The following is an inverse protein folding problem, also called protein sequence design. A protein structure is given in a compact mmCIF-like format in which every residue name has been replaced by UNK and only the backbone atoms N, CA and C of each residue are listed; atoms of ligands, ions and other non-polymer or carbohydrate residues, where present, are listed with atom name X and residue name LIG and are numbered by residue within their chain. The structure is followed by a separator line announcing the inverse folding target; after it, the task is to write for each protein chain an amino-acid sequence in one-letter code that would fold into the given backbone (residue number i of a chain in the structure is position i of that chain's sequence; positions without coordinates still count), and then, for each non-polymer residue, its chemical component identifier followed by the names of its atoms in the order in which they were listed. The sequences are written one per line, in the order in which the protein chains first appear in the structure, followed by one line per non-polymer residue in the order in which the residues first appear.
data_IF_972978207548
#
_entry.id   IF_972978207548
#
_cell.length_a   1.000
_cell.length_b   1.000
_cell.length_c   1.000
_cell.angle_alpha   90.00
_cell.angle_beta   90.00
_cell.angle_gamma   90.00
#
_symmetry.space_group_name_H-M   'P 1'
#
loop_
_entity.id
_entity.type
_entity.pdbx_description
1 polymer ?
#
# COMPACT_ATOMS: atom_id res chain seq x y z
N UNK A 1 -10.27 -6.29 13.98
CA UNK A 1 -9.73 -7.03 13.05
C UNK A 1 -10.03 -6.44 11.79
N UNK A 2 -9.16 -5.90 11.04
CA UNK A 2 -9.37 -5.21 9.65
C UNK A 2 -9.15 -6.04 8.64
N UNK A 3 -7.74 -7.22 8.87
CA UNK A 3 -7.67 -7.89 8.14
C UNK A 3 -6.89 -9.49 9.17
N UNK A 4 -7.53 -10.76 8.37
CA UNK A 4 -7.30 -11.69 9.24
C UNK A 4 -6.99 -12.66 7.79
N UNK A 5 -6.07 -13.44 7.95
CA UNK A 5 -5.59 -14.54 7.16
C UNK A 5 -5.24 -15.85 7.72
N UNK A 6 -5.66 -17.01 7.76
CA UNK A 6 -5.13 -17.94 8.23
C UNK A 6 -5.24 -19.00 7.28
N UNK A 7 -3.46 -19.35 7.32
CA UNK A 7 -3.25 -20.50 6.18
C UNK A 7 -3.50 -20.52 4.76
N UNK A 8 -3.11 -19.11 4.50
CA UNK A 8 -3.82 -18.53 3.02
C UNK A 8 -2.49 -18.86 2.01
N UNK A 9 -3.07 -19.45 1.18
CA UNK A 9 -2.09 -20.07 -0.17
C UNK A 9 -2.42 -19.24 -1.23
N UNK A 10 -1.61 -18.76 -2.26
CA UNK A 10 -1.90 -18.15 -3.50
C UNK A 10 -0.64 -18.72 -4.34
N UNK A 11 -1.39 -19.39 -5.46
CA UNK A 11 -0.47 -19.92 -6.61
C UNK A 11 -0.94 -18.83 -8.15
N UNK A 12 0.24 -19.01 -8.97
CA UNK A 12 -0.41 -18.94 -10.10
C UNK A 12 -0.32 -19.64 -11.42
N UNK A 13 -2.16 -19.47 -11.70
CA UNK A 13 -2.78 -20.61 -12.92
C UNK A 13 -3.00 -21.83 -12.01
N UNK A 14 -3.12 -21.81 -10.74
CA UNK A 14 -3.32 -23.00 -9.99
C UNK A 14 -2.02 -23.85 -10.21
N UNK A 15 -1.19 -23.62 -10.37
CA UNK A 15 -0.23 -25.06 -10.32
C UNK A 15 1.53 -24.64 -9.49
N UNK A 16 1.62 -23.28 -9.69
CA UNK A 16 2.50 -22.43 -9.19
C UNK A 16 2.45 -21.64 -7.99
N UNK A 17 2.91 -22.20 -6.61
CA UNK A 17 2.76 -21.51 -5.63
C UNK A 17 3.88 -19.97 -4.94
N UNK A 18 2.93 -19.36 -5.03
CA UNK A 18 4.00 -17.94 -4.82
C UNK A 18 3.67 -17.64 -3.07
N UNK A 19 2.88 -18.12 -2.79
CA UNK A 19 2.67 -17.80 -1.41
C UNK A 19 1.76 -18.97 -0.69
N UNK A 20 2.43 -19.65 0.79
CA UNK A 20 2.29 -20.84 1.03
C UNK A 20 1.98 -20.52 2.69
N UNK A 21 1.03 -21.35 3.50
CA UNK A 21 0.69 -21.14 4.89
C UNK A 21 1.18 -20.02 5.61
N UNK A 22 0.68 -18.47 4.54
CA UNK A 22 0.59 -17.26 5.22
C UNK A 22 -0.53 -17.03 6.58
N UNK A 23 -0.18 -17.11 7.55
CA UNK A 23 -0.58 -16.06 8.75
C UNK A 23 -0.62 -14.65 8.52
N UNK A 24 -1.32 -13.95 9.03
CA UNK A 24 -1.55 -12.17 8.69
C UNK A 24 -2.55 -11.84 9.32
N UNK A 25 -2.49 -10.97 10.28
CA UNK A 25 -3.35 -9.88 11.14
C UNK A 25 -3.72 -8.42 10.75
N UNK A 26 -4.11 -7.82 10.73
CA UNK A 26 -4.09 -5.90 11.17
C UNK A 26 -5.42 -5.70 12.04
N UNK A 27 -4.75 -4.59 12.53
CA UNK A 27 -6.24 -3.53 13.07
C UNK A 27 -6.08 -2.40 12.90
N UNK A 28 -7.00 -1.53 13.37
CA UNK A 28 -6.48 0.10 13.72
C UNK A 28 -5.86 -0.02 14.30
N UNK A 29 -5.17 1.48 13.39
CA UNK A 29 -4.03 1.61 13.94
C UNK A 29 -2.57 1.10 14.15
N UNK A 30 -2.67 0.03 13.05
CA UNK A 30 -1.48 -1.00 13.10
C UNK A 30 -0.41 0.12 12.04
N UNK A 31 0.71 -0.23 11.88
CA UNK A 31 2.02 0.30 10.90
C UNK A 31 2.58 -1.40 11.00
N UNK A 32 2.51 -2.12 9.89
CA UNK A 32 2.93 -3.02 9.11
C UNK A 32 4.01 -2.58 7.78
N UNK A 33 5.36 -3.28 7.98
CA UNK A 33 6.11 -3.37 7.15
C UNK A 33 5.92 -4.76 6.44
N UNK A 34 6.33 -5.05 5.45
CA UNK A 34 6.38 -6.34 4.61
C UNK A 34 8.05 -6.17 4.06
N UNK A 35 9.12 -6.89 4.23
CA UNK A 35 10.13 -7.02 3.64
C UNK A 35 10.29 -8.33 3.14
N UNK A 36 11.72 -8.58 2.23
CA UNK A 36 11.77 -9.39 1.30
C UNK A 36 12.65 -9.35 0.15
N UNK A 37 13.11 -9.95 -0.19
CA UNK A 37 13.69 -10.41 -1.70
C UNK A 37 12.52 -9.71 -2.86
N UNK A 38 13.12 -9.06 -4.09
CA UNK A 38 12.09 -8.85 -5.10
C UNK A 38 11.54 -10.67 -5.61
N UNK A 39 10.76 -10.16 -6.06
CA UNK A 39 9.71 -11.73 -6.61
C UNK A 39 9.09 -12.91 -5.30
N UNK A 40 9.21 -12.72 -3.90
CA UNK A 40 8.71 -12.96 -3.07
C UNK A 40 7.39 -13.01 -2.62
N UNK A 41 6.75 -12.16 -3.36
CA UNK A 41 5.06 -12.60 -3.51
C UNK A 41 4.62 -11.22 -2.36
N UNK A 42 5.27 -10.32 -1.98
CA UNK A 42 5.08 -9.20 -1.26
C UNK A 42 3.61 -8.13 -1.83
N UNK A 43 4.05 -7.91 -3.08
CA UNK A 43 3.39 -6.67 -3.71
C UNK A 43 2.12 -8.23 -4.69
N UNK A 44 1.89 -9.53 -4.64
CA UNK A 44 0.99 -10.37 -4.67
C UNK A 44 0.36 -10.91 -3.45
N UNK A 45 0.51 -10.60 -2.49
CA UNK A 45 -0.47 -10.59 -0.92
C UNK A 45 -1.01 -9.22 -0.89
N UNK A 46 -0.34 -7.78 -1.15
CA UNK A 46 -1.28 -6.38 -1.34
C UNK A 46 -2.28 -6.71 -2.37
N UNK A 47 -2.32 -7.14 -3.67
CA UNK A 47 -3.35 -7.86 -4.47
C UNK A 47 -4.36 -8.53 -4.09
N UNK A 48 -4.01 -9.46 -3.31
CA UNK A 48 -5.25 -10.33 -2.72
C UNK A 48 -5.66 -9.53 -1.61
N UNK A 49 -5.48 -8.58 -0.47
CA UNK A 49 -6.02 -7.64 0.39
C UNK A 49 -7.16 -6.71 -0.36
N UNK A 50 -6.76 -6.32 -1.43
CA UNK A 50 -7.79 -5.48 -2.38
C UNK A 50 -8.81 -6.23 -2.88
N UNK A 51 -8.62 -7.77 -3.35
CA UNK A 51 -9.28 -8.61 -4.46
C UNK A 51 -8.91 -8.40 -5.88
N UNK A 52 -7.87 -8.44 -6.01
CA UNK A 52 -7.39 -8.13 -7.61
C UNK A 52 -6.67 -9.92 -8.26
N UNK A 53 -5.97 -10.13 -6.45
CA UNK A 53 -6.08 -11.53 -6.97
C UNK A 53 -6.86 -12.56 -6.04
N UNK A 54 -7.29 -13.51 -6.41
CA UNK A 54 -7.93 -14.76 -5.80
C UNK A 54 -6.78 -15.71 -4.79
N UNK A 55 -7.11 -15.92 -3.51
CA UNK A 55 -6.39 -17.03 -3.24
C UNK A 55 -6.28 -18.18 -3.51
N UNK A 56 -5.59 -19.03 -3.43
CA UNK A 56 -6.23 -20.60 -4.10
C UNK A 56 -6.46 -21.83 -2.97
N UNK A 57 -5.72 -21.51 -1.54
CA UNK A 57 -6.77 -21.78 -0.35
C UNK A 57 -6.21 -21.19 1.01
N UNK A 58 -6.69 -22.06 2.34
CA UNK A 58 -6.65 -21.49 3.91
C UNK A 58 -7.98 -20.03 3.53
N UNK A 59 -7.54 -19.52 4.83
CA UNK A 59 -9.30 -18.30 5.03
C UNK A 59 -8.51 -16.80 4.58
N UNK A 60 -9.57 -15.94 4.00
CA UNK A 60 -9.10 -14.76 3.80
C UNK A 60 -10.09 -13.96 4.10
N UNK A 61 -10.28 -12.90 5.50
CA UNK A 61 -11.07 -11.62 5.53
C UNK A 61 -10.80 -10.56 5.92
N UNK A 62 -11.14 -9.32 5.05
CA UNK A 62 -10.89 -8.27 5.09
C UNK A 62 -12.10 -7.46 5.04
N UNK A 63 -11.92 -6.53 6.21
CA UNK A 63 -13.11 -6.21 6.34
C UNK A 63 -15.02 -6.32 6.29
N UNK A 64 -14.09 -7.29 7.04
CA UNK A 64 -15.60 -8.24 7.38
C UNK A 64 -15.69 -8.65 6.16
N UNK A 65 -15.25 -9.08 4.90
CA UNK A 65 -15.67 -9.62 3.67
C UNK A 65 -14.71 -10.70 3.83
N UNK A 66 -15.49 -12.19 3.45
CA UNK A 66 -14.48 -13.86 2.90
C UNK A 66 -14.16 -13.13 1.81
N UNK A 67 -12.14 -13.44 1.16
CA UNK A 67 -12.38 -12.80 -0.30
C UNK A 67 -12.53 -14.20 -1.26
N UNK A 68 -13.04 -15.51 -0.58
CA UNK A 68 -13.15 -16.75 -1.42
C UNK A 68 -14.33 -16.44 -1.56
N UNK A 69 -15.70 -16.18 -1.29
CA UNK A 69 -17.02 -16.01 -1.54
C UNK A 69 -17.54 -14.26 -2.19
N UNK A 70 -16.28 -13.33 -2.07
CA UNK A 70 -16.93 -11.95 -2.52
C UNK A 70 -16.89 -12.19 -3.92
N UNK A 71 -17.68 -11.79 -4.56
CA UNK A 71 -18.59 -11.60 -6.15
C UNK A 71 -18.10 -10.30 -6.51
N UNK A 72 -17.27 -10.26 -7.29
CA UNK A 72 -17.22 -8.96 -8.48
C UNK A 72 -18.15 -7.57 -7.96
N UNK A 73 -18.95 -7.58 -7.97
CA UNK A 73 -20.04 -6.44 -7.73
C UNK A 73 -20.03 -5.97 -6.59
N UNK A 74 -19.30 -6.98 -5.69
CA UNK A 74 -18.98 -6.08 -4.12
C UNK A 74 -17.58 -5.69 -4.02
N UNK A 75 -16.77 -5.91 -5.36
CA UNK A 75 -15.33 -5.23 -4.75
C UNK A 75 -14.99 -3.83 -4.76
N UNK A 76 -16.16 -2.91 -5.39
CA UNK A 76 -15.91 -1.51 -5.44
C UNK A 76 -16.42 -0.78 -4.00
N UNK A 77 -17.36 -1.73 -3.45
CA UNK A 77 -17.58 -1.24 -1.83
C UNK A 77 -16.10 -1.79 -0.89
N UNK A 78 -15.42 -3.15 -1.47
CA UNK A 78 -14.43 -3.10 -0.35
C UNK A 78 -13.21 -1.99 -0.67
N UNK A 79 -12.76 -2.07 -1.96
CA UNK A 79 -11.58 -0.76 -2.51
C UNK A 79 -11.86 0.31 -1.75
N UNK A 80 -13.20 0.46 -2.11
CA UNK A 80 -13.61 2.03 -1.48
C UNK A 80 -13.13 2.75 -0.18
N UNK A 81 -13.13 1.18 0.73
CA UNK A 81 -12.51 1.53 2.05
C UNK A 81 -10.72 0.97 2.45
N UNK A 82 -10.50 0.65 1.45
CA UNK A 82 -8.83 0.90 1.12
C UNK A 82 -8.17 1.57 -0.15
N UNK A 83 -7.19 2.01 1.09
CA UNK A 83 -6.24 3.39 -0.13
C UNK A 83 -5.09 2.47 -0.67
N UNK A 84 -5.10 2.45 -2.44
CA UNK A 84 -3.48 2.15 -2.40
C UNK A 84 -3.06 2.95 -3.06
N UNK A 85 -1.29 2.58 -2.68
CA UNK A 85 -0.32 3.59 -3.45
C UNK A 85 0.56 2.62 -4.05
N UNK A 86 0.38 2.40 -5.23
CA UNK A 86 1.27 2.13 -6.56
C UNK A 86 2.27 2.23 -6.24
N UNK A 87 3.74 1.35 -6.83
CA UNK A 87 5.15 1.87 -7.28
C UNK A 87 4.82 2.73 -8.36
N UNK A 88 4.20 2.46 -9.62
CA UNK A 88 4.33 3.37 -11.08
C UNK A 88 3.06 4.47 -10.76
N UNK A 89 2.95 5.30 -9.95
CA UNK A 89 2.19 6.49 -9.66
C UNK A 89 0.40 6.09 -9.98
N UNK A 90 0.14 5.56 -11.59
CA UNK A 90 -0.77 5.01 -12.03
C UNK A 90 -1.82 6.78 -11.96
N UNK A 91 -1.16 7.09 -12.55
CA UNK A 91 -1.76 8.58 -13.08
C UNK A 91 -2.06 8.84 -13.88
N UNK A 92 -3.61 9.32 -14.08
CA UNK A 92 -3.71 9.81 -15.78
C UNK A 92 -3.19 11.24 -16.42
N UNK A 93 -2.94 10.30 -17.21
CA UNK A 93 -1.43 11.40 -17.87
C UNK A 93 -2.22 12.60 -18.57
N UNK A 94 -3.17 12.66 -19.23
CA UNK A 94 -4.13 13.86 -19.79
C UNK A 94 -4.86 14.96 -18.50
N UNK A 95 -4.38 13.90 -17.23
CA UNK A 95 -6.09 14.70 -16.96
C UNK A 95 -4.92 15.68 -15.40
N UNK A 96 -6.01 17.05 -14.93
CA UNK A 96 -4.95 17.23 -14.36
C UNK A 96 -4.90 16.73 -12.41
N UNK A 97 -4.15 17.12 -11.83
CA UNK A 97 -3.77 16.57 -10.29
C UNK A 97 -5.04 16.65 -9.94
N UNK A 98 -6.33 17.44 -9.56
CA UNK A 98 -7.50 17.78 -9.81
C UNK A 98 -8.46 17.07 -10.11
N UNK A 99 -8.58 16.78 -11.55
CA UNK A 99 -9.47 15.89 -11.97
C UNK A 99 -8.94 14.33 -11.78
N UNK A 100 -7.72 14.04 -11.67
CA UNK A 100 -7.28 12.47 -11.19
C UNK A 100 -8.22 12.37 -9.98
N UNK A 101 -8.41 13.30 -8.88
CA UNK A 101 -8.44 13.05 -7.50
C UNK A 101 -10.18 13.00 -7.64
N UNK A 102 -10.98 14.09 -8.53
CA UNK A 102 -12.55 14.50 -8.80
C UNK A 102 -12.84 12.66 -9.45
N UNK A 103 -11.95 12.12 -10.53
CA UNK A 103 -12.16 10.91 -11.10
C UNK A 103 -12.20 9.71 -10.24
N UNK A 104 -11.89 9.61 -8.73
CA UNK A 104 -12.30 8.69 -7.82
C UNK A 104 -13.21 8.89 -7.03
N UNK A 105 -13.66 9.92 -6.43
CA UNK A 105 -14.97 10.81 -5.93
C UNK A 105 -16.05 10.21 -6.77
N UNK A 106 -15.72 10.56 -8.10
CA UNK A 106 -17.25 10.28 -8.95
C UNK A 106 -17.27 8.84 -8.74
N UNK A 107 -16.27 8.32 -9.23
CA UNK A 107 -16.52 6.38 -8.86
C UNK A 107 -16.81 6.24 -7.56
N UNK A 108 -16.44 6.54 -6.60
CA UNK A 108 -16.81 6.13 -5.49
C UNK A 108 -18.12 6.89 -5.02
N UNK A 109 -18.69 7.45 -6.06
CA UNK A 109 -20.39 8.07 -5.59
C UNK A 109 -20.30 9.59 -4.75
N UNK A 110 -19.39 9.95 -4.56
CA UNK A 110 -19.41 11.22 -3.76
C UNK A 110 -20.67 12.25 -4.44
N UNK A 111 -20.97 12.91 -3.72
CA UNK A 111 -21.96 14.18 -4.24
C UNK A 111 -21.04 15.01 -4.80
N UNK A 112 -21.36 15.95 -6.01
CA UNK A 112 -20.92 17.01 -6.75
C UNK A 112 -20.19 18.35 -6.02
N UNK A 113 -20.98 18.35 -4.95
CA UNK A 113 -20.75 19.68 -3.65
C UNK A 113 -20.34 18.99 -2.89
N UNK A 114 -19.43 18.10 -2.54
CA UNK A 114 -18.72 17.31 -1.19
C UNK A 114 -17.44 17.85 -2.17
N UNK A 115 -17.24 17.31 -3.65
CA UNK A 115 -16.01 16.60 -4.01
C UNK A 115 -14.66 18.25 -4.31
N UNK A 116 -14.85 19.29 -4.17
CA UNK A 116 -14.34 20.19 -4.22
C UNK A 116 -12.96 20.15 -3.32
N UNK A 117 -14.20 20.53 -2.00
CA UNK A 117 -13.71 20.49 -0.69
C UNK A 117 -12.74 19.28 -0.06
N UNK A 118 -13.64 18.22 -0.74
CA UNK A 118 -12.22 16.85 -0.27
C UNK A 118 -11.06 16.97 -0.81
N UNK A 119 -11.10 17.02 -2.59
CA UNK A 119 -9.87 17.20 -2.85
C UNK A 119 -8.74 18.41 -2.22
N UNK A 120 -9.51 19.38 -2.19
CA UNK A 120 -8.62 20.65 -1.36
C UNK A 120 -7.76 19.94 -0.01
N UNK A 121 -8.47 19.48 1.05
CA UNK A 121 -8.49 18.75 2.23
C UNK A 121 -7.34 17.90 2.40
N UNK A 122 -7.46 16.96 0.73
CA UNK A 122 -6.11 15.53 0.90
C UNK A 122 -5.25 16.41 0.53
N UNK A 123 -5.02 17.73 -0.71
CA UNK A 123 -3.96 18.18 -1.42
C UNK A 123 -3.43 18.90 -0.33
N UNK A 124 -4.18 19.87 0.90
CA UNK A 124 -3.29 20.18 1.93
C UNK A 124 -2.76 19.15 2.67
N UNK A 125 -3.42 18.24 3.26
CA UNK A 125 -2.85 16.79 3.95
C UNK A 125 -1.56 16.69 3.52
N UNK A 126 -1.32 16.66 2.10
CA UNK A 126 0.28 16.29 1.36
C UNK A 126 1.04 17.28 1.15
N UNK A 127 0.75 18.35 1.56
CA UNK A 127 1.43 19.18 0.93
C UNK A 127 1.37 20.07 -0.51
N UNK A 128 0.25 19.98 -1.30
CA UNK A 128 -0.16 19.79 -3.04
C UNK A 128 -1.27 20.93 -3.01
N UNK A 129 -1.64 21.51 -2.37
CA UNK A 129 -2.41 22.78 -2.51
C UNK A 129 -2.62 23.30 -3.69
N UNK A 130 -1.69 23.72 -4.34
CA UNK A 130 -0.63 24.79 -5.10
C UNK A 130 -0.99 23.93 -6.18
N UNK A 131 -0.60 22.70 -6.61
CA UNK A 131 -0.49 21.90 -7.74
C UNK A 131 -1.62 21.42 -7.92
N UNK A 132 -3.28 21.60 -7.71
CA UNK A 132 -4.15 21.37 -8.12
C UNK A 132 -4.45 21.27 -9.88
N UNK A 133 -4.42 22.15 -10.25
CA UNK A 133 -4.40 22.44 -11.70
C UNK A 133 -3.12 21.58 -12.79
N UNK A 134 -2.16 21.20 -12.01
CA UNK A 134 -0.66 20.63 -12.34
C UNK A 134 -1.52 20.14 -13.33
N UNK A 135 -0.43 19.45 -14.42
CA UNK A 135 -0.66 17.83 -15.45
C UNK A 135 0.42 17.11 -14.56
N UNK A 136 0.40 15.51 -14.15
CA UNK A 136 1.01 15.09 -13.61
C UNK A 136 2.88 14.80 -14.38
N UNK A 137 3.10 14.85 -15.68
CA UNK A 137 4.35 15.31 -16.12
C UNK A 137 5.22 16.49 -16.21
N UNK A 138 4.59 17.34 -15.38
CA UNK A 138 4.83 18.91 -14.51
C UNK A 138 5.24 18.63 -13.09
N UNK A 139 5.15 17.52 -12.89
CA UNK A 139 5.33 17.13 -11.32
C UNK A 139 6.92 15.90 -11.63
N UNK A 140 7.26 16.66 -10.22
CA UNK A 140 8.93 15.64 -9.60
C UNK A 140 8.13 13.88 -9.47
N UNK A 141 8.87 13.42 -9.53
CA UNK A 141 8.15 11.62 -8.76
C UNK A 141 7.78 11.70 -7.49
N UNK A 142 8.42 12.85 -6.35
CA UNK A 142 7.95 13.07 -5.04
C UNK A 142 6.79 13.55 -4.52
N UNK A 143 6.38 15.10 -6.06
CA UNK A 143 5.16 15.40 -6.32
C UNK A 143 3.94 14.39 -6.74
N UNK A 144 4.58 13.52 -7.39
CA UNK A 144 3.59 12.53 -8.11
C UNK A 144 2.94 11.41 -6.64
N UNK A 145 3.96 10.99 -6.60
CA UNK A 145 4.06 10.17 -5.14
C UNK A 145 2.72 10.63 -4.06
N UNK A 146 2.98 12.04 -3.77
CA UNK A 146 1.96 12.68 -2.99
C UNK A 146 0.78 12.95 -3.43
N UNK A 147 0.95 13.13 -4.65
CA UNK A 147 -0.45 13.27 -5.05
C UNK A 147 -1.20 11.51 -5.24
N UNK A 148 -0.35 10.72 -5.10
CA UNK A 148 -0.69 9.06 -5.28
C UNK A 148 -1.67 8.91 -3.84
N UNK A 149 -0.79 9.52 -2.87
CA UNK A 149 -0.99 9.64 -1.64
C UNK A 149 -2.48 10.12 -1.09
N UNK A 150 -2.69 11.24 -1.60
CA UNK A 150 -3.85 11.78 -1.73
C UNK A 150 -4.96 10.95 -2.12
N UNK A 151 -4.66 10.58 -3.18
CA UNK A 151 -5.85 9.63 -4.15
C UNK A 151 -6.02 8.71 -2.93
N UNK A 152 -4.94 8.04 -2.45
CA UNK A 152 -5.84 6.95 -1.60
C UNK A 152 -6.16 7.33 -0.40
N UNK A 153 -6.02 8.53 0.71
CA UNK A 153 -6.70 9.07 1.19
C UNK A 153 -7.95 9.69 1.25
N UNK A 154 -8.74 9.60 -0.11
CA UNK A 154 -9.88 10.65 -0.56
C UNK A 154 -11.16 9.89 0.06
N UNK A 155 -11.22 8.59 0.23
CA UNK A 155 -12.02 8.47 0.36
C UNK A 155 -12.30 7.47 2.48
N UNK A 156 -11.18 8.67 3.08
CA UNK A 156 -11.42 8.08 4.80
C UNK A 156 -11.05 6.48 4.90
N UNK A 157 -10.08 6.10 3.97
CA UNK A 157 -9.41 4.21 3.91
C UNK A 157 -9.42 4.31 5.75
N UNK A 158 -10.03 2.45 5.92
CA UNK A 158 -9.51 1.92 7.00
C UNK A 158 -8.37 0.81 6.98
N UNK A 159 -7.85 0.82 5.78
CA UNK A 159 -6.86 0.37 5.45
C UNK A 159 -5.84 1.19 4.46
N UNK A 160 -4.82 1.18 4.46
CA UNK A 160 -3.62 1.90 3.27
C UNK A 160 -2.75 0.51 2.78
N UNK A 161 -2.53 0.61 1.40
CA UNK A 161 -1.24 -0.42 1.27
C UNK A 161 -0.95 0.04 0.24
N UNK A 162 0.68 0.34 0.50
CA UNK A 162 1.29 1.12 -0.07
C UNK A 162 2.56 0.17 -0.62
N UNK A 163 2.69 -0.04 -2.05
CA UNK A 163 3.71 -0.57 -2.28
C UNK A 163 4.92 0.40 -2.77
N UNK A 164 6.10 -0.31 -2.15
CA UNK A 164 7.25 0.68 -2.35
C UNK A 164 7.48 2.26 -2.29
N UNK A 165 6.41 2.89 -1.10
CA UNK A 165 6.17 4.21 -1.80
C UNK A 165 7.33 5.43 -1.25
N UNK A 166 8.16 4.77 -1.16
CA UNK A 166 9.56 6.18 -0.68
C UNK A 166 10.30 5.58 -1.77
N UNK A 167 10.67 4.51 -2.55
CA UNK A 167 11.40 4.41 -3.60
C UNK A 167 11.70 5.32 -4.60
N UNK A 168 13.17 5.60 -5.11
CA UNK A 168 13.72 6.63 -6.10
C UNK A 168 13.52 7.87 -5.39
N UNK A 169 13.37 8.17 -4.02
CA UNK A 169 13.12 9.47 -3.50
C UNK A 169 14.04 9.71 -2.83
N UNK A 170 14.58 10.81 -2.48
CA UNK A 170 15.80 11.48 -1.74
C UNK A 170 14.66 11.34 -0.28
N UNK A 171 16.22 11.19 0.66
CA UNK A 171 15.54 10.76 2.43
C UNK A 171 14.79 11.98 2.88
N UNK A 172 14.59 13.23 2.65
CA UNK A 172 13.71 14.29 2.70
C UNK A 172 12.01 13.86 2.74
N UNK A 173 12.27 13.91 1.32
CA UNK A 173 11.02 13.36 0.82
C UNK A 173 10.57 12.18 1.21
N UNK A 174 11.25 11.45 2.05
CA UNK A 174 10.95 9.92 2.19
C UNK A 174 10.19 10.11 3.77
N UNK A 175 11.10 10.78 4.11
CA UNK A 175 10.38 11.22 5.69
C UNK A 175 9.05 11.74 5.50
N UNK A 176 8.66 13.32 4.80
CA UNK A 176 8.05 13.13 5.16
C UNK A 176 6.47 12.61 4.41
N UNK A 177 6.99 11.73 3.26
CA UNK A 177 5.65 10.30 3.05
C UNK A 177 5.40 9.80 4.61
N UNK A 178 6.51 9.53 4.75
CA UNK A 178 5.78 8.12 6.47
C UNK A 178 5.55 9.02 6.99
N UNK A 179 5.53 10.68 7.48
CA UNK A 179 4.68 10.72 8.44
C UNK A 179 3.37 11.37 7.81
N UNK A 180 3.20 11.37 6.13
CA UNK A 180 1.41 11.55 5.54
C UNK A 180 0.91 9.93 6.37
N UNK A 181 1.68 8.53 6.07
CA UNK A 181 1.14 7.55 6.99
C UNK A 181 1.21 7.53 7.95
N UNK A 182 1.91 8.04 9.03
CA UNK A 182 1.83 7.91 10.50
C UNK A 182 0.36 8.80 11.09
N UNK A 183 0.12 10.40 10.19
CA UNK A 183 -0.95 10.56 10.79
C UNK A 183 -1.91 10.06 10.33
N UNK A 184 -2.14 9.15 8.89
CA UNK A 184 -3.27 8.23 9.10
C UNK A 184 -3.88 6.88 9.84
N UNK A 185 -2.19 6.65 9.69
CA UNK A 185 -2.20 5.82 11.13
C UNK A 185 -3.02 6.07 12.78
N UNK A 186 -2.70 7.28 13.10
CA UNK A 186 -3.85 7.83 14.03
C UNK A 186 -4.77 8.31 13.88
N UNK A 187 -5.16 8.71 12.66
CA UNK A 187 -6.57 8.79 12.90
C UNK A 187 -7.39 7.34 12.67
N UNK A 188 -6.61 6.15 12.51
CA UNK A 188 -6.90 4.91 13.19
C UNK A 188 -7.40 4.06 11.75
N UNK A 189 -6.31 4.18 10.95
CA UNK A 189 -5.79 3.42 9.63
C UNK A 189 -4.79 2.58 9.94
N UNK A 190 -5.25 0.79 9.22
CA UNK A 190 -3.77 0.06 9.07
C UNK A 190 -3.22 0.63 8.04
N UNK A 191 -1.90 0.62 8.18
CA UNK A 191 -0.75 1.00 6.79
C UNK A 191 -0.25 -0.02 6.94
N UNK A 192 -0.05 -1.34 5.79
CA UNK A 192 0.61 -2.25 5.28
C UNK A 192 1.62 -1.69 4.11
N UNK A 193 2.90 -1.29 4.43
CA UNK A 193 4.18 -0.87 3.45
C UNK A 193 4.92 -2.05 3.54
N UNK A 194 4.75 -2.76 1.80
CA UNK A 194 5.67 -3.42 1.55
C UNK A 194 7.18 -2.36 0.90
N UNK A 195 8.33 -2.31 1.50
CA UNK A 195 9.48 -1.77 1.30
C UNK A 195 10.53 -2.60 1.58
N UNK A 196 12.20 -1.97 0.78
CA UNK A 196 13.24 -2.66 1.08
C UNK A 196 14.27 -1.77 1.90
N UNK A 197 13.62 -0.35 2.10
CA UNK A 197 14.35 0.63 3.00
C UNK A 197 14.11 0.08 4.40
N UNK A 198 15.21 -0.34 4.91
CA UNK A 198 14.91 -0.73 6.28
C UNK A 198 15.55 0.03 7.20
N UNK A 199 15.99 1.26 6.28
CA UNK A 199 16.70 2.62 7.60
C UNK A 199 15.15 3.48 7.95
N UNK A 200 13.86 3.31 7.08
CA UNK A 200 12.94 3.70 7.74
C UNK A 200 12.38 2.94 8.93
N UNK A 201 12.03 1.91 9.52
CA UNK A 201 11.57 1.18 10.47
C UNK A 201 12.53 1.74 11.68
N UNK A 202 14.02 2.17 11.90
CA UNK A 202 14.27 2.67 13.13
C UNK A 202 13.68 3.94 13.34
N UNK A 203 13.01 4.85 12.02
CA UNK A 203 11.90 6.17 12.74
C UNK A 203 11.13 6.21 12.78
N UNK A 204 10.54 5.01 12.18
CA UNK A 204 9.19 5.03 11.98
C UNK A 204 8.79 3.41 12.88
N UNK A 205 8.84 3.64 13.90
CA UNK A 205 8.10 1.90 14.08
C UNK A 205 6.88 1.32 13.75
N UNK A 206 7.27 0.01 13.49
CA UNK A 206 5.99 -0.69 13.32
C UNK A 206 6.14 -2.42 13.35
N UNK A 207 5.61 -3.59 12.94
CA UNK A 207 5.54 -4.75 12.90
C UNK A 207 5.99 -5.07 11.54
N UNK A 208 7.52 -5.75 11.34
CA UNK A 208 7.81 -6.34 10.66
C UNK A 208 7.48 -7.68 10.43
N UNK A 209 6.82 -8.18 9.09
CA UNK A 209 6.84 -9.07 8.25
C UNK A 209 7.71 -9.12 7.02
N UNK A 210 8.50 -10.43 7.57
CA UNK A 210 9.85 -11.19 6.10
C UNK A 210 8.97 -12.23 5.49
N UNK A 211 8.94 -11.80 4.27
CA UNK A 211 8.52 -12.54 2.78
C UNK A 211 9.87 -13.26 2.05
N UNK A 212 10.00 -14.56 2.94
CA UNK A 212 10.79 -15.46 2.15
C UNK A 212 10.60 -17.09 1.60
N UNK A 213 10.80 -17.38 0.61
CA UNK A 213 10.83 -18.91 -0.06
C UNK A 213 9.19 -18.84 0.25
N UNK A 214 8.24 -17.72 -0.49
CA UNK A 214 6.98 -18.07 -0.64
C UNK A 214 5.89 -18.07 1.05
N UNK A 215 6.82 -17.97 1.94
CA UNK A 215 6.07 -18.01 3.07
C UNK A 215 6.14 -16.24 3.58
N UNK A 216 5.37 -15.51 4.53
CA UNK A 216 5.38 -14.53 5.46
C UNK A 216 5.64 -14.81 6.86
N UNK A 217 5.92 -14.24 7.47
CA UNK A 217 6.63 -14.85 9.09
C UNK A 217 6.98 -13.26 9.76
N UNK A 218 6.06 -12.99 11.09
CA UNK A 218 6.37 -11.79 11.63
C UNK A 218 7.49 -11.93 12.15
N UNK A 219 8.42 -11.15 12.08
CA UNK A 219 9.78 -10.84 13.08
C UNK A 219 9.73 -9.95 13.89
N UNK A 220 10.20 -10.14 15.23
CA UNK A 220 10.72 -9.59 16.58
C UNK A 220 11.82 -8.59 15.91
N UNK A 221 11.48 -7.35 16.34
CA UNK A 221 11.95 -6.10 15.74
C UNK A 221 13.98 -6.24 16.10
N UNK A 222 14.14 -7.34 17.00
CA UNK A 222 15.15 -7.17 17.22
C UNK A 222 16.78 -8.27 16.30
N UNK A 223 16.61 -8.33 15.14
CA UNK A 223 17.44 -9.13 13.92
C UNK A 223 17.08 -8.17 12.90
N UNK A 224 18.39 -7.15 12.92
CA UNK A 224 18.47 -7.04 11.52
C UNK A 224 19.79 -7.44 10.92
N UNK A 225 20.26 -8.35 11.17
CA UNK A 225 21.78 -8.88 10.91
C UNK A 225 22.25 -9.62 9.78
N UNK A 226 20.89 -10.33 9.07
CA UNK A 226 21.58 -11.13 7.80
C UNK A 226 21.15 -10.99 6.47
N UNK A 227 20.47 -9.28 6.05
CA UNK A 227 20.07 -8.74 4.97
C UNK A 227 21.43 -7.78 4.03
N UNK A 228 22.95 -7.76 5.25
CA UNK A 228 24.17 -6.88 4.89
C UNK A 228 24.77 -7.82 3.65
N UNK A 229 24.90 -9.63 4.45
CA UNK A 229 25.56 -9.98 3.55
C UNK A 229 25.04 -10.47 1.87
N UNK A 230 24.01 -10.64 1.86
CA UNK A 230 23.17 -10.72 0.40
C UNK A 230 23.59 -9.40 -0.48
N UNK A 231 23.66 -8.53 -0.42
CA UNK A 231 23.74 -7.33 -0.61
C UNK A 231 25.46 -7.08 -1.05
N UNK A 232 26.19 -7.78 -0.73
CA UNK A 232 27.79 -7.56 -1.10
C UNK A 232 28.17 -8.39 -1.60
N UNK A 233 27.20 -9.49 -2.24
CA UNK A 233 27.44 -10.95 -3.09
C UNK A 233 27.26 -10.50 -4.48
N UNK A 234 25.86 -9.51 -4.72
CA UNK A 234 25.49 -8.97 -6.15
C UNK A 234 26.23 -7.71 -6.98
N UNK A 235 27.26 -7.54 -6.60
CA UNK A 235 28.33 -6.33 -7.18
C UNK A 235 29.92 -7.44 -7.59
N UNK A 236 30.17 -8.87 -7.55
CA UNK A 236 31.13 -9.42 -7.38
C UNK A 236 30.82 -10.47 -8.77
N UNK A 237 29.58 -10.10 -9.54
CA UNK A 237 29.79 -10.96 -10.62
C UNK A 237 29.05 -9.90 -11.73
N UNK A 238 29.92 -9.14 -11.87
CA UNK A 238 29.49 -8.48 -13.21
C UNK A 238 31.05 -7.76 -14.04
#
# INVERSE_FOLDING_TARGET
MLIQLSDLSLSRNGSDPILSHVDFHAEGGDFIYITGKVGTGKTSLLKVLYGELRPSDGKAEVLGNDLFRLKRRHLPALRKKIGIVFQDFQLLRDQTVHQNLDFVLRATGWKKKQRPERIREVLEAVGMAERADCFPHELSGGEQQRICIARALLNHPQIILADEPTANLDPETGKQIMQIFQNAREEGAAVIMVTHNLNLLGLFPGVVYRCADGQIAETSSSQPENDKEDALNEHEEE
#
